data_IF_517869323979
#
_entry.id   IF_517869323979
#
_cell.length_a   1.000
_cell.length_b   1.000
_cell.length_c   1.000
_cell.angle_alpha   90.00
_cell.angle_beta   90.00
_cell.angle_gamma   90.00
#
_symmetry.space_group_name_H-M   'P 1'
#
loop_
_entity.id
_entity.type
_entity.pdbx_description
1 polymer ?
#
# COMPACT_ATOMS: atom_id res chain seq x y z
N UNK A 1 0.50 67.71 47.02
CA UNK A 1 -0.04 68.02 45.58
C UNK A 1 0.16 65.87 45.09
N UNK A 2 -0.63 65.54 46.04
CA UNK A 2 -0.83 63.67 45.39
C UNK A 2 -1.26 63.46 44.13
N UNK A 3 -0.09 63.02 43.55
CA UNK A 3 -0.14 62.26 42.12
C UNK A 3 -0.41 60.80 42.21
N UNK A 4 -1.76 59.89 42.80
CA UNK A 4 -2.09 58.26 42.56
C UNK A 4 -2.18 58.15 41.00
N UNK A 5 -1.31 57.33 41.03
CA UNK A 5 -1.05 56.69 39.64
C UNK A 5 -1.88 55.49 40.19
N UNK A 6 -2.80 55.30 39.21
CA UNK A 6 -3.89 54.01 39.24
C UNK A 6 -2.71 52.35 37.78
N UNK A 7 -2.43 52.35 39.01
CA UNK A 7 -1.67 50.79 38.26
C UNK A 7 -3.23 49.62 37.49
N UNK A 8 -3.57 49.70 36.37
CA UNK A 8 -4.87 48.60 35.72
C UNK A 8 -4.01 47.71 35.43
N UNK A 9 -4.63 46.49 36.67
CA UNK A 9 -4.27 44.85 36.37
C UNK A 9 -4.81 44.64 34.86
N UNK A 10 -4.05 44.57 34.30
CA UNK A 10 -4.51 44.15 32.56
C UNK A 10 -3.87 42.27 32.84
N UNK A 11 -5.27 41.59 33.30
CA UNK A 11 -5.43 40.41 33.64
C UNK A 11 -5.38 39.74 31.68
N UNK A 12 -3.97 39.15 31.60
CA UNK A 12 -4.46 38.44 30.18
C UNK A 12 -4.63 36.74 30.50
N UNK A 13 -5.71 36.69 30.02
CA UNK A 13 -6.42 35.15 29.94
C UNK A 13 -5.64 34.82 28.54
N UNK A 14 -4.44 34.19 29.01
CA UNK A 14 -3.73 33.37 27.66
C UNK A 14 -5.00 31.93 27.87
N UNK A 15 -5.46 32.12 26.54
CA UNK A 15 -6.55 31.25 26.29
C UNK A 15 -5.48 29.75 25.30
N UNK A 16 -5.42 28.78 26.05
CA UNK A 16 -4.37 27.60 25.83
C UNK A 16 -5.42 27.04 24.33
N UNK A 17 -5.30 27.41 23.50
CA UNK A 17 -5.97 26.34 22.20
C UNK A 17 -4.91 25.10 22.11
N UNK A 18 -5.26 23.97 22.87
CA UNK A 18 -4.99 22.74 22.58
C UNK A 18 -5.52 22.54 21.47
N UNK A 19 -5.02 22.11 20.41
CA UNK A 19 -4.70 21.77 18.87
C UNK A 19 -4.50 20.17 19.06
N UNK A 20 -5.40 19.31 19.41
CA UNK A 20 -6.47 18.16 19.32
C UNK A 20 -5.78 17.59 17.79
N UNK A 21 -4.12 17.45 17.21
CA UNK A 21 -3.65 16.82 16.38
C UNK A 21 -4.00 15.07 16.44
N UNK A 22 -5.46 15.17 16.27
CA UNK A 22 -5.96 13.42 16.69
C UNK A 22 -5.37 12.82 15.05
N UNK A 23 -4.07 11.96 15.13
CA UNK A 23 -3.80 10.81 14.31
C UNK A 23 -5.03 10.71 14.01
N UNK A 24 -5.51 10.73 13.28
CA UNK A 24 -6.77 10.18 11.91
C UNK A 24 -6.13 8.55 11.58
N UNK A 25 -6.11 7.58 12.73
CA UNK A 25 -6.04 6.19 11.79
C UNK A 25 -7.03 5.79 10.81
N UNK A 26 -6.41 5.48 9.70
CA UNK A 26 -7.50 5.10 8.79
C UNK A 26 -7.80 3.54 9.68
N UNK A 27 -9.26 2.97 9.30
CA UNK A 27 -9.40 2.04 9.97
C UNK A 27 -8.82 0.88 8.92
N UNK A 28 -9.03 -0.40 9.49
CA UNK A 28 -9.04 -1.21 8.52
C UNK A 28 -9.78 -1.77 7.80
N UNK A 29 -9.37 -1.92 6.20
CA UNK A 29 -10.78 -2.07 5.15
C UNK A 29 -11.10 -3.05 5.27
N UNK A 30 -12.33 -3.32 5.31
CA UNK A 30 -13.18 -4.77 5.03
C UNK A 30 -12.58 -5.80 3.91
N UNK A 31 -12.46 -6.72 3.77
CA UNK A 31 -11.83 -7.93 3.53
C UNK A 31 -12.83 -7.71 2.24
N UNK A 32 -11.90 -7.75 0.68
CA UNK A 32 -12.52 -8.01 -0.16
C UNK A 32 -13.41 -9.32 -0.80
N UNK A 33 -14.10 -8.71 -1.26
CA UNK A 33 -15.12 -10.21 -1.39
C UNK A 33 -14.80 -10.68 -3.09
N UNK A 34 -13.82 -11.40 -3.16
CA UNK A 34 -13.83 -11.98 -4.60
C UNK A 34 -14.99 -12.65 -5.35
N UNK A 35 -15.68 -12.78 -4.91
CA UNK A 35 -17.09 -13.49 -5.53
C UNK A 35 -18.11 -12.95 -6.05
N UNK A 36 -17.72 -11.20 -6.10
CA UNK A 36 -18.54 -9.54 -6.38
C UNK A 36 -18.15 -9.79 -7.78
N UNK A 37 -19.25 -9.73 -8.56
CA UNK A 37 -18.55 -9.48 -10.03
C UNK A 37 -17.77 -7.96 -10.28
N UNK A 38 -16.92 -8.27 -11.39
CA UNK A 38 -16.22 -7.43 -11.97
C UNK A 38 -14.44 -7.84 -11.45
N UNK A 39 -14.37 -8.65 -10.89
CA UNK A 39 -12.83 -8.98 -10.50
C UNK A 39 -12.27 -10.03 -11.40
N UNK A 40 -11.13 -9.35 -11.81
CA UNK A 40 -10.28 -10.28 -12.72
C UNK A 40 -9.37 -10.76 -11.88
N UNK A 41 -9.07 -12.24 -11.12
CA UNK A 41 -8.63 -12.66 -10.84
C UNK A 41 -7.41 -13.57 -11.34
N UNK A 42 -6.11 -13.44 -11.22
CA UNK A 42 -4.76 -14.18 -11.52
C UNK A 42 -4.18 -15.00 -10.20
N UNK A 43 -3.94 -16.16 -10.51
CA UNK A 43 -3.23 -16.64 -9.72
C UNK A 43 -1.87 -17.12 -10.21
N UNK A 44 -0.67 -17.40 -9.87
CA UNK A 44 0.72 -18.02 -9.90
C UNK A 44 1.31 -18.02 -8.52
N UNK A 45 2.54 -18.26 -9.31
CA UNK A 45 3.67 -18.39 -8.09
C UNK A 45 4.75 -17.04 -8.45
N UNK A 46 5.38 -16.52 -7.24
CA UNK A 46 6.31 -15.27 -7.97
C UNK A 46 7.49 -15.37 -6.98
N UNK A 47 8.68 -15.02 -6.60
CA UNK A 47 9.61 -14.83 -6.30
C UNK A 47 10.30 -13.08 -5.88
N UNK A 48 9.80 -13.14 -4.65
CA UNK A 48 10.39 -11.67 -4.03
C UNK A 48 11.73 -11.21 -3.59
N UNK A 49 12.17 -10.05 -3.99
CA UNK A 49 13.51 -9.65 -3.52
C UNK A 49 13.20 -8.22 -3.28
N UNK A 50 13.16 -7.90 -1.95
CA UNK A 50 13.06 -6.65 -0.90
C UNK A 50 13.71 -5.69 -1.51
N UNK A 51 15.27 -5.89 -1.78
CA UNK A 51 16.08 -4.94 -1.93
C UNK A 51 18.02 -6.16 -2.23
N UNK A 52 18.43 -5.38 -3.02
CA UNK A 52 19.65 -6.11 -3.28
C UNK A 52 20.40 -7.16 -2.49
N UNK A 53 20.19 -6.70 -1.18
CA UNK A 53 21.43 -7.40 -0.71
C UNK A 53 20.20 -8.61 0.43
N UNK A 54 18.64 -8.48 0.08
CA UNK A 54 17.71 -9.39 1.25
C UNK A 54 17.68 -10.84 0.18
N UNK A 55 17.52 -11.89 1.00
CA UNK A 55 17.08 -13.10 0.28
C UNK A 55 16.27 -13.02 -0.57
N UNK A 56 16.01 -13.67 -1.49
CA UNK A 56 14.90 -14.05 -2.20
C UNK A 56 13.54 -15.12 -1.71
N UNK A 57 12.57 -14.48 -1.79
CA UNK A 57 11.19 -15.48 -1.04
C UNK A 57 10.52 -15.46 -2.40
N UNK A 58 10.38 -17.28 -2.37
CA UNK A 58 9.60 -17.69 -3.12
C UNK A 58 7.95 -18.27 -3.02
N UNK A 59 6.72 -18.01 -3.22
CA UNK A 59 5.49 -18.11 -2.69
C UNK A 59 4.81 -17.92 -3.89
N UNK A 60 3.15 -18.00 -3.27
CA UNK A 60 2.54 -18.39 -4.28
C UNK A 60 1.90 -16.60 -4.36
N UNK A 61 1.05 -16.41 -5.86
CA UNK A 61 0.61 -14.83 -5.38
C UNK A 61 -1.04 -14.90 -6.19
N UNK A 62 -1.32 -14.40 -5.36
CA UNK A 62 -2.66 -13.68 -6.07
C UNK A 62 -2.98 -12.58 -6.47
N UNK A 63 -3.75 -12.01 -7.44
CA UNK A 63 -3.88 -10.15 -7.94
C UNK A 63 -5.21 -10.56 -8.48
N UNK A 64 -5.83 -9.45 -7.60
CA UNK A 64 -7.16 -9.55 -8.21
C UNK A 64 -7.32 -7.65 -8.51
N UNK A 65 -7.94 -7.78 -9.47
CA UNK A 65 -8.22 -6.32 -10.04
C UNK A 65 -9.53 -5.66 -10.45
N UNK A 66 -9.71 -5.22 -10.46
CA UNK A 66 -11.31 -4.11 -11.08
C UNK A 66 -11.43 -3.15 -11.31
N UNK A 67 -12.50 -2.57 -12.64
CA UNK A 67 -12.39 -1.88 -13.37
C UNK A 67 -12.40 -0.13 -12.58
N UNK A 68 -12.90 -0.35 -11.39
CA UNK A 68 -13.30 0.49 -10.39
C UNK A 68 -12.08 0.99 -9.82
N UNK A 69 -10.87 0.58 -10.24
CA UNK A 69 -9.54 0.95 -9.64
C UNK A 69 -9.62 -0.21 -8.30
N UNK A 70 -10.32 -0.82 -7.72
CA UNK A 70 -10.13 -1.71 -6.66
C UNK A 70 -9.25 -2.71 -6.95
N UNK A 71 -8.22 -3.04 -5.73
CA UNK A 71 -7.34 -4.41 -6.12
C UNK A 71 -7.02 -4.95 -4.81
N UNK A 72 -6.54 -6.56 -5.15
CA UNK A 72 -5.97 -6.95 -3.97
C UNK A 72 -4.86 -7.94 -4.57
N UNK A 73 -4.14 -7.81 -3.76
CA UNK A 73 -2.83 -8.47 -3.92
C UNK A 73 -2.48 -9.30 -2.24
N UNK A 74 -2.11 -10.35 -2.89
CA UNK A 74 -1.56 -11.43 -1.70
C UNK A 74 -0.73 -12.07 -1.81
N UNK A 75 0.51 -12.00 -1.28
CA UNK A 75 1.69 -12.74 -1.45
C UNK A 75 1.86 -13.73 -0.32
N UNK A 76 1.75 -14.98 -0.48
CA UNK A 76 1.63 -16.50 0.62
C UNK A 76 3.16 -17.13 0.46
N UNK A 77 3.61 -17.29 1.37
CA UNK A 77 4.87 -18.69 1.59
C UNK A 77 3.96 -19.52 2.56
N UNK A 78 2.78 -20.45 1.99
CA UNK A 78 2.38 -21.64 2.35
C UNK A 78 2.70 -21.95 3.80
N UNK A 79 1.64 -22.19 4.58
CA UNK A 79 0.56 -21.43 4.83
C UNK A 79 0.56 -19.73 5.49
N UNK A 80 1.40 -19.14 5.22
CA UNK A 80 1.35 -17.89 6.40
C UNK A 80 1.67 -16.70 4.62
N UNK A 81 0.47 -16.02 5.11
CA UNK A 81 0.51 -15.12 4.31
C UNK A 81 1.31 -13.74 4.68
N UNK A 82 2.38 -13.08 3.54
CA UNK A 82 3.58 -12.67 4.29
C UNK A 82 3.22 -11.13 3.79
N UNK A 83 2.06 -11.03 2.88
CA UNK A 83 1.89 -9.12 2.33
C UNK A 83 0.29 -9.59 1.85
N UNK A 84 0.06 -8.57 2.13
CA UNK A 84 -1.88 -8.61 1.96
C UNK A 84 -2.01 -6.71 1.77
N UNK A 85 -2.08 -6.56 0.16
CA UNK A 85 -2.27 -5.16 -0.18
C UNK A 85 -3.41 -4.74 -0.99
N UNK A 86 -4.22 -4.26 -0.62
CA UNK A 86 -5.55 -4.18 -0.71
C UNK A 86 -5.90 -2.45 -0.83
N UNK A 87 -6.52 -2.62 -2.32
CA UNK A 87 -6.78 -0.98 -2.32
C UNK A 87 -9.13 -0.61 -2.82
N UNK A 88 -9.29 0.18 -2.31
CA UNK A 88 -10.24 0.66 -2.92
C UNK A 88 -10.48 1.54 -3.55
N UNK A 89 -11.15 2.65 -3.99
CA UNK A 89 -11.59 3.82 -4.45
C UNK A 89 -11.54 5.08 -3.89
N UNK A 90 -11.06 4.65 -2.67
CA UNK A 90 -10.92 6.19 -1.53
C UNK A 90 -9.96 5.89 -0.53
N UNK A 91 -9.12 4.50 -0.61
CA UNK A 91 -8.35 4.45 0.63
C UNK A 91 -7.44 3.16 0.21
N UNK A 92 -6.65 3.02 0.71
CA UNK A 92 -5.38 1.15 0.87
C UNK A 92 -4.72 1.20 1.71
N UNK A 93 -4.05 -0.19 2.29
CA UNK A 93 -3.91 -0.74 3.12
C UNK A 93 -2.64 -1.87 2.58
N UNK A 94 -1.64 -1.90 3.59
CA UNK A 94 -0.59 -3.36 2.91
C UNK A 94 -0.48 -3.26 4.44
N UNK A 95 -0.53 -4.87 4.76
CA UNK A 95 -0.54 -5.39 5.81
C UNK A 95 0.84 -6.31 5.79
N UNK A 96 1.61 -6.33 6.75
CA UNK A 96 2.53 -7.53 6.93
C UNK A 96 2.07 -8.78 8.07
N UNK A 97 1.41 -9.38 7.83
CA UNK A 97 0.86 -10.07 9.34
C UNK A 97 1.73 -10.71 10.36
N UNK A 98 2.89 -11.44 9.27
CA UNK A 98 4.32 -11.79 10.14
C UNK A 98 4.66 -10.58 10.86
N UNK A 99 4.71 -9.74 10.73
CA UNK A 99 5.23 -8.60 11.64
C UNK A 99 4.20 -7.57 12.31
N UNK A 100 3.06 -8.39 12.35
CA UNK A 100 1.67 -7.17 12.78
C UNK A 100 1.86 -5.86 12.50
N UNK A 101 2.03 -5.96 11.43
CA UNK A 101 2.41 -4.44 11.04
C UNK A 101 1.26 -4.06 9.57
N UNK A 102 0.94 -2.55 9.88
CA UNK A 102 -0.56 -2.35 8.66
C UNK A 102 0.01 -0.71 8.64
N UNK A 103 0.41 -0.50 7.11
CA UNK A 103 0.04 0.49 6.59
C UNK A 103 -0.96 1.21 5.85
N UNK A 104 -1.61 2.20 6.24
CA UNK A 104 -2.96 2.41 5.64
C UNK A 104 -3.21 4.15 4.79
N UNK A 105 -3.54 4.56 3.51
CA UNK A 105 -3.80 5.79 3.91
C UNK A 105 -5.18 6.09 2.97
N UNK A 106 -5.20 7.56 2.60
CA UNK A 106 -6.68 7.87 2.02
C UNK A 106 -6.09 7.93 0.29
N UNK A 107 -6.94 8.01 -0.89
CA UNK A 107 -6.35 7.96 -2.16
C UNK A 107 -5.61 7.41 -2.52
N UNK A 108 -4.23 7.71 -3.35
CA UNK A 108 -3.41 6.77 -4.09
C UNK A 108 -2.74 6.12 -3.43
N UNK A 109 -2.16 5.18 -3.41
CA UNK A 109 -1.31 4.11 -2.72
C UNK A 109 0.14 5.09 -3.21
N UNK A 110 1.12 4.86 -2.34
CA UNK A 110 2.44 6.05 -2.98
C UNK A 110 3.15 4.60 -4.06
N UNK A 111 3.54 5.34 -5.20
CA UNK A 111 4.12 4.71 -6.47
C UNK A 111 5.22 3.22 -6.00
N UNK A 112 5.68 3.88 -4.96
CA UNK A 112 7.24 3.18 -4.53
C UNK A 112 7.00 1.39 -4.01
N UNK A 113 5.57 1.80 -3.23
CA UNK A 113 5.07 0.56 -3.11
C UNK A 113 5.00 -0.74 -4.16
N UNK A 114 5.57 -2.03 -4.13
CA UNK A 114 6.15 -2.86 -5.48
C UNK A 114 4.49 -3.48 -5.53
N UNK A 115 3.55 -3.86 -4.72
CA UNK A 115 2.15 -4.64 -4.68
C UNK A 115 1.18 -3.66 -5.79
N UNK A 116 1.69 -2.81 -5.10
CA UNK A 116 -0.09 -1.75 -5.73
C UNK A 116 0.67 -1.56 -7.35
N UNK A 117 2.05 -1.63 -7.54
CA UNK A 117 2.60 -1.42 -8.77
C UNK A 117 2.02 -2.48 -9.57
N UNK A 118 2.25 -3.53 -9.21
CA UNK A 118 1.96 -4.67 -9.72
C UNK A 118 0.40 -5.11 -10.24
N UNK A 119 -0.49 -4.06 -9.09
CA UNK A 119 -2.16 -4.07 -9.79
C UNK A 119 -2.14 -3.12 -10.80
N UNK A 120 -1.51 -2.49 -10.97
CA UNK A 120 -1.76 -1.18 -11.63
C UNK A 120 -0.92 -1.62 -12.56
N UNK A 121 -0.35 -2.37 -13.42
CA UNK A 121 -0.01 -3.07 -14.50
C UNK A 121 -1.08 -3.86 -15.24
N UNK A 122 -1.04 -4.46 -13.97
CA UNK A 122 -1.87 -6.05 -14.35
C UNK A 122 -3.98 -5.29 -14.89
N UNK A 123 -3.69 -4.13 -14.59
CA UNK A 123 -5.07 -3.09 -14.76
C UNK A 123 -5.02 -2.37 -16.29
N UNK A 124 -3.63 -2.48 -16.62
CA UNK A 124 -3.63 -1.88 -17.93
C UNK A 124 -2.98 -0.25 -17.80
N UNK A 125 -2.72 0.33 -16.94
CA UNK A 125 -2.03 1.64 -17.07
C UNK A 125 -0.39 1.78 -16.83
N UNK A 126 0.13 0.47 -17.09
CA UNK A 126 1.50 0.31 -17.05
C UNK A 126 2.32 1.08 -15.45
N UNK A 127 3.69 0.68 -15.84
CA UNK A 127 4.75 0.77 -14.88
C UNK A 127 4.34 2.18 -13.87
N UNK A 128 4.47 2.73 -12.89
CA UNK A 128 4.95 3.80 -12.26
C UNK A 128 6.48 4.49 -12.90
N UNK A 129 6.61 5.88 -12.42
CA UNK A 129 7.93 5.89 -11.92
C UNK A 129 9.06 4.98 -11.32
N UNK A 130 10.18 5.04 -11.94
CA UNK A 130 11.42 4.07 -11.30
C UNK A 130 10.95 2.79 -11.17
N UNK A 131 9.73 2.43 -11.75
CA UNK A 131 9.53 0.78 -11.96
C UNK A 131 9.91 0.38 -13.64
N UNK A 132 10.58 -1.08 -13.68
CA UNK A 132 10.45 -1.99 -14.79
C UNK A 132 9.83 -2.87 -14.88
N UNK A 133 9.24 -3.11 -16.05
CA UNK A 133 8.15 -4.01 -16.63
C UNK A 133 8.67 -4.58 -17.30
N UNK A 134 8.32 -6.32 -17.14
CA UNK A 134 8.42 -7.18 -18.70
C UNK A 134 7.79 -8.15 -18.14
N UNK A 135 7.21 -8.61 -19.47
CA UNK A 135 6.31 -9.88 -19.94
C UNK A 135 6.96 -10.46 -20.76
N UNK A 136 7.08 -12.18 -20.65
CA UNK A 136 6.96 -12.66 -21.99
C UNK A 136 5.76 -13.56 -22.48
N UNK A 137 6.05 -13.74 -23.24
CA UNK A 137 4.41 -14.77 -24.17
C UNK A 137 4.20 -15.73 -23.11
N UNK A 138 5.14 -16.35 -22.40
CA UNK A 138 5.10 -17.56 -21.63
C UNK A 138 4.61 -17.18 -20.38
N UNK A 139 3.67 -16.56 -20.13
CA UNK A 139 3.37 -15.51 -18.50
C UNK A 139 3.88 -15.40 -17.94
N UNK A 140 5.41 -15.22 -17.72
CA UNK A 140 6.47 -15.12 -17.15
C UNK A 140 6.42 -13.61 -17.32
N UNK A 141 6.65 -12.85 -16.03
CA UNK A 141 6.69 -11.69 -15.67
C UNK A 141 7.77 -11.14 -14.76
N UNK A 142 8.37 -10.07 -14.34
CA UNK A 142 9.06 -9.52 -13.61
C UNK A 142 8.73 -8.02 -13.56
N UNK A 143 8.72 -7.66 -12.03
CA UNK A 143 8.51 -6.35 -11.83
C UNK A 143 10.26 -5.71 -11.11
N UNK A 144 10.75 -4.57 -11.32
CA UNK A 144 11.76 -4.95 -10.79
C UNK A 144 12.25 -3.20 -10.78
N UNK A 145 12.39 -2.20 -9.58
CA UNK A 145 12.90 -0.70 -8.75
C UNK A 145 14.43 -0.77 -9.25
N UNK A 146 15.23 -0.68 -10.36
CA UNK A 146 16.73 -0.36 -10.35
C UNK A 146 16.96 0.40 -9.55
N UNK A 147 16.37 1.18 -8.28
CA UNK A 147 17.35 1.97 -7.59
C UNK A 147 17.41 1.45 -6.56
N UNK A 148 16.66 0.50 -5.70
CA UNK A 148 16.32 -0.34 -4.76
C UNK A 148 16.55 -1.51 -4.90
N UNK A 149 16.60 -2.05 -5.93
CA UNK A 149 17.08 -3.66 -6.47
C UNK A 149 15.58 -4.45 -5.76
N UNK A 150 14.31 -3.87 -5.50
CA UNK A 150 13.34 -4.64 -4.90
C UNK A 150 12.76 -4.89 -6.29
N UNK A 151 12.46 -6.28 -6.68
CA UNK A 151 12.60 -7.25 -7.77
C UNK A 151 11.13 -8.01 -7.19
N UNK A 152 9.82 -8.29 -7.79
CA UNK A 152 9.03 -9.36 -7.89
C UNK A 152 8.90 -10.32 -9.77
N UNK A 153 9.13 -11.22 -9.43
CA UNK A 153 9.38 -12.17 -10.52
C UNK A 153 8.10 -13.51 -10.91
N UNK A 154 7.59 -13.46 -11.79
CA UNK A 154 6.89 -15.31 -11.49
C UNK A 154 5.91 -15.14 -13.16
N UNK A 155 4.99 -16.29 -12.74
CA UNK A 155 3.96 -16.44 -13.70
C UNK A 155 2.98 -16.65 -12.95
N UNK A 156 1.67 -16.47 -14.05
CA UNK A 156 0.57 -16.64 -13.92
C UNK A 156 0.31 -17.49 -14.19
N UNK A 157 -0.76 -19.06 -13.88
CA UNK A 157 -1.40 -19.88 -14.28
C UNK A 157 -2.65 -19.63 -15.12
N UNK A 158 -2.60 -20.25 -16.14
CA UNK A 158 -3.59 -20.02 -17.37
C UNK A 158 -4.73 -21.14 -16.67
N UNK A 159 -5.72 -20.21 -16.79
CA UNK A 159 -7.22 -21.34 -16.03
C UNK A 159 -7.69 -20.92 -17.28
#
# INVERSE_FOLDING_TARGET
>A
MLFKIFFGRFKISAALLVLEAGCQTVPPLPPANLRDPGWIVREGQAVWRQNRGAPEIAGEILVATRLDSQALVQFTKTPFPLIIAQRTTHAWQIEIPTQNQRHAGHGQPPAHLLWFSLARILSGTGPPEGWSWQASKDNQWSLTNPSTGESLKGYFMIR
#
